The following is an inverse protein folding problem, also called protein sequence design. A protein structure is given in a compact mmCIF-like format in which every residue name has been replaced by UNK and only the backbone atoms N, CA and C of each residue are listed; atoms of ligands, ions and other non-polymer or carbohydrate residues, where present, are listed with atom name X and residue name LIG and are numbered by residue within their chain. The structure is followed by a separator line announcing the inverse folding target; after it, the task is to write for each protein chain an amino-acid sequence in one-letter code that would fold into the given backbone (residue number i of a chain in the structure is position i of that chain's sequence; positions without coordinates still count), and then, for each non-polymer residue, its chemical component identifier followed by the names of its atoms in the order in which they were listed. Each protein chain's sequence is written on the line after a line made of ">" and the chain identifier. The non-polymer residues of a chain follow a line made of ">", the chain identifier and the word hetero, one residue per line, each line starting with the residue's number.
data_IF_788634922495
#
_entry.id   IF_788634922495
#
_cell.length_a   1.000
_cell.length_b   1.000
_cell.length_c   1.000
_cell.angle_alpha   90.00
_cell.angle_beta   90.00
_cell.angle_gamma   90.00
#
_symmetry.space_group_name_H-M   'P 1'
#
loop_
_entity.id
_entity.type
_entity.pdbx_description
1 polymer ?
#
# COMPACT_ATOMS: atom_id res chain seq x y z
N UNK A 1 -28.94 -0.79 -2.11
CA UNK A 1 -28.59 -0.24 -3.27
C UNK A 1 -26.86 -0.70 -3.19
N UNK A 2 -26.39 -1.32 -4.58
CA UNK A 2 -24.95 -1.64 -4.92
C UNK A 2 -24.28 -0.52 -5.19
N UNK A 3 -23.07 -0.17 -4.86
CA UNK A 3 -21.91 0.78 -5.50
C UNK A 3 -21.43 -0.06 -6.37
N UNK A 4 -20.70 0.13 -7.47
CA UNK A 4 -20.08 -0.13 -8.39
C UNK A 4 -18.99 0.51 -8.73
N UNK A 5 -17.78 0.41 -8.52
CA UNK A 5 -16.53 0.86 -8.96
C UNK A 5 -16.11 0.79 -10.55
N UNK A 6 -16.24 1.76 -11.21
CA UNK A 6 -16.08 1.53 -12.56
C UNK A 6 -15.13 2.33 -13.27
N UNK A 7 -13.98 2.90 -12.16
CA UNK A 7 -12.87 3.86 -12.54
C UNK A 7 -11.97 4.37 -11.08
N UNK A 8 -11.07 5.17 -11.69
CA UNK A 8 -9.65 5.68 -10.89
C UNK A 8 -9.86 7.03 -10.84
N UNK A 9 -9.25 7.50 -9.82
CA UNK A 9 -8.78 9.41 -10.36
C UNK A 9 -7.87 9.21 -8.90
N UNK A 10 -6.28 9.61 -9.98
CA UNK A 10 -5.14 10.10 -9.10
C UNK A 10 -5.74 11.54 -7.99
N UNK A 11 -5.08 11.05 -7.02
CA UNK A 11 -5.03 12.26 -5.88
C UNK A 11 -3.95 12.22 -4.90
N UNK A 12 -3.18 13.24 -4.77
CA UNK A 12 -2.12 13.19 -3.42
C UNK A 12 -2.96 13.83 -2.25
N UNK A 13 -2.41 13.33 -1.01
CA UNK A 13 -3.18 13.49 0.38
C UNK A 13 -2.65 15.05 0.44
N UNK A 14 -2.64 15.88 1.35
CA UNK A 14 -2.45 17.23 1.90
C UNK A 14 -1.15 16.45 3.24
N UNK A 15 -0.05 16.87 2.74
CA UNK A 15 1.61 16.44 3.13
C UNK A 15 1.31 16.55 5.36
N UNK A 16 0.82 17.35 5.60
CA UNK A 16 0.16 17.08 7.04
C UNK A 16 -0.24 16.19 7.55
N UNK A 17 -0.76 15.63 6.61
CA UNK A 17 -1.93 13.68 6.70
C UNK A 17 -0.92 12.88 6.26
N UNK A 18 0.24 12.91 5.84
CA UNK A 18 1.19 11.62 5.58
C UNK A 18 1.60 10.85 6.85
N UNK A 19 1.87 11.75 7.67
CA UNK A 19 2.16 11.32 9.18
C UNK A 19 1.24 9.93 9.61
N UNK A 20 0.19 10.41 9.35
CA UNK A 20 -1.10 9.68 9.85
C UNK A 20 -1.33 8.14 9.07
N UNK A 21 -1.34 8.48 7.76
CA UNK A 21 -1.45 7.40 6.68
C UNK A 21 -0.85 6.44 7.13
N UNK A 22 0.98 6.89 7.25
CA UNK A 22 2.17 6.18 7.37
C UNK A 22 2.01 5.23 8.76
N UNK A 23 0.98 5.68 9.70
CA UNK A 23 1.32 5.79 10.98
C UNK A 23 -0.07 4.70 11.13
N UNK A 24 -0.99 4.53 10.69
CA UNK A 24 -1.91 3.65 10.25
C UNK A 24 -1.71 2.53 9.67
N UNK A 25 -0.63 2.83 8.80
CA UNK A 25 0.11 1.09 8.00
C UNK A 25 0.92 0.64 8.77
N UNK A 26 1.91 1.46 9.86
CA UNK A 26 2.52 0.70 11.09
C UNK A 26 1.92 -0.19 11.37
N UNK A 27 0.96 0.35 11.68
CA UNK A 27 -0.76 -0.41 13.37
C UNK A 27 -0.75 -1.93 12.74
N UNK A 28 -1.17 -1.26 11.22
CA UNK A 28 -1.65 -2.62 10.61
C UNK A 28 -1.31 -3.38 10.42
N UNK A 29 0.32 -3.42 10.06
CA UNK A 29 0.97 -4.32 9.61
C UNK A 29 1.73 -5.12 11.33
N UNK A 30 1.49 -4.29 12.45
CA UNK A 30 1.92 -4.89 13.47
C UNK A 30 1.15 -5.75 13.69
N UNK A 31 -0.34 -5.39 14.12
CA UNK A 31 -1.33 -6.10 14.05
C UNK A 31 -2.30 -7.13 13.55
N UNK A 32 -1.45 -7.50 12.18
CA UNK A 32 -1.52 -8.45 10.97
C UNK A 32 -0.58 -9.81 11.73
N UNK A 33 0.56 -9.20 12.05
CA UNK A 33 1.54 -9.82 12.00
C UNK A 33 1.56 -11.00 13.65
N UNK A 34 0.97 -10.20 14.45
CA UNK A 34 0.55 -10.65 15.73
C UNK A 34 -0.82 -11.50 15.52
N UNK A 35 -1.42 -11.23 15.25
CA UNK A 35 -2.48 -11.47 15.11
C UNK A 35 -2.35 -13.45 14.04
N UNK A 36 -1.81 -13.27 12.63
CA UNK A 36 -1.84 -14.04 11.18
C UNK A 36 -0.77 -13.73 11.32
N UNK A 37 0.13 -14.86 11.74
CA UNK A 37 1.68 -14.75 11.75
C UNK A 37 2.11 -15.87 10.01
N UNK A 38 2.76 -15.20 9.32
CA UNK A 38 3.96 -14.33 9.29
C UNK A 38 3.60 -12.66 9.18
N UNK A 39 2.33 -12.48 8.93
CA UNK A 39 1.69 -11.04 9.06
C UNK A 39 1.21 -10.90 7.38
N UNK A 40 1.22 -9.67 6.95
CA UNK A 40 1.30 -8.96 5.64
C UNK A 40 2.48 -8.71 4.93
N UNK A 41 2.70 -10.00 3.72
CA UNK A 41 3.58 -9.69 2.63
C UNK A 41 3.21 -9.06 1.62
N UNK A 42 3.95 -8.27 1.01
CA UNK A 42 4.26 -7.32 0.06
C UNK A 42 2.57 -6.16 0.23
N UNK A 43 2.28 -5.98 -0.84
CA UNK A 43 1.26 -4.57 -0.94
C UNK A 43 -0.11 -5.08 -0.53
N UNK A 44 -0.60 -4.05 0.42
CA UNK A 44 -1.41 -3.80 0.84
C UNK A 44 -2.24 -2.52 0.86
N UNK A 45 -4.08 -2.13 0.75
CA UNK A 45 -4.02 -1.12 0.88
C UNK A 45 -5.14 -0.55 2.08
N UNK A 46 -5.51 0.51 2.76
CA UNK A 46 -6.46 0.73 3.31
C UNK A 46 -7.28 1.92 2.93
N UNK A 47 -8.46 1.06 2.35
CA UNK A 47 -9.34 2.16 1.75
C UNK A 47 -10.02 2.62 2.67
N UNK A 48 -10.02 4.18 2.65
CA UNK A 48 -10.30 5.31 3.54
C UNK A 48 -11.53 6.53 3.02
N UNK A 49 -12.11 7.01 4.06
CA UNK A 49 -12.87 8.20 3.75
C UNK A 49 -12.04 9.30 4.72
N UNK A 50 -11.84 10.74 4.60
CA UNK A 50 -11.20 11.67 5.21
C UNK A 50 -12.59 12.22 5.72
N UNK A 51 -12.66 12.69 7.19
CA UNK A 51 -13.81 13.60 7.30
C UNK A 51 -13.37 14.84 7.50
N UNK A 52 -14.04 15.92 8.01
CA UNK A 52 -14.53 17.39 7.57
C UNK A 52 -13.42 18.18 8.58
N UNK A 53 -12.98 17.43 9.44
CA UNK A 53 -12.10 17.32 10.74
C UNK A 53 -11.08 16.51 10.47
N UNK A 54 -10.88 15.99 9.71
CA UNK A 54 -8.93 15.61 8.76
C UNK A 54 -9.32 13.78 9.68
N UNK A 55 -10.38 13.48 9.97
CA UNK A 55 -10.41 11.97 10.39
C UNK A 55 -9.96 11.28 9.24
N UNK A 56 -9.45 10.49 9.18
CA UNK A 56 -9.11 9.20 8.21
C UNK A 56 -9.71 7.85 8.77
N UNK A 57 -10.98 7.37 8.13
CA UNK A 57 -11.60 6.32 8.40
C UNK A 57 -11.87 5.00 7.42
N UNK A 58 -10.55 4.31 7.63
CA UNK A 58 -11.35 2.94 7.11
C UNK A 58 -11.92 2.32 7.11
N UNK A 59 -12.61 2.18 5.45
CA UNK A 59 -14.19 1.30 5.70
C UNK A 59 -13.59 0.01 4.79
N UNK A 60 -12.68 -0.37 4.14
CA UNK A 60 -11.93 -1.74 3.84
C UNK A 60 -10.58 -1.85 3.74
N UNK A 61 -10.53 -3.12 3.30
CA UNK A 61 -8.42 -3.39 3.54
C UNK A 61 -8.36 -4.07 2.30
N UNK A 62 -7.52 -4.19 1.36
CA UNK A 62 -7.16 -5.05 0.17
C UNK A 62 -5.98 -5.52 0.75
N UNK A 63 -5.63 -6.72 0.66
CA UNK A 63 -4.32 -7.61 1.58
C UNK A 63 -3.65 -8.14 0.12
N UNK A 64 -3.64 -7.10 -0.73
CA UNK A 64 -2.43 -7.51 -1.83
C UNK A 64 -3.21 -6.18 -2.93
N UNK A 65 -2.17 -6.45 -3.75
CA UNK A 65 -1.88 -4.78 -5.07
C UNK A 65 -3.86 -4.57 -5.27
N UNK A 66 -3.38 -3.50 -4.84
CA UNK A 66 -5.05 -3.00 -5.11
C UNK A 66 -5.49 -2.76 -6.80
N UNK A 67 -6.60 -2.78 -6.78
CA UNK A 67 -7.44 -2.39 -8.11
C UNK A 67 -7.11 -1.34 -9.24
N UNK A 68 -6.29 -0.57 -8.58
CA UNK A 68 -5.82 1.14 -9.16
C UNK A 68 -4.71 0.88 -9.76
N UNK A 69 -5.16 0.66 -11.53
CA UNK A 69 -4.03 0.90 -12.51
C UNK A 69 -3.00 1.70 -12.60
N UNK A 70 -3.98 3.20 -11.92
CA UNK A 70 -3.33 4.43 -12.04
C UNK A 70 -2.56 4.86 -11.27
N UNK A 71 -1.80 3.84 -10.00
CA UNK A 71 -0.59 3.79 -9.28
C UNK A 71 0.53 3.60 -10.12
N UNK A 72 0.49 3.28 -11.17
CA UNK A 72 2.18 2.50 -11.70
C UNK A 72 2.39 4.43 -12.36
N UNK A 73 1.37 5.16 -12.67
CA UNK A 73 2.16 6.58 -13.60
C UNK A 73 2.04 7.62 -12.96
N UNK A 74 1.14 7.35 -11.86
CA UNK A 74 0.65 9.06 -11.06
C UNK A 74 1.33 9.22 -9.99
N UNK A 75 1.36 7.77 -9.44
CA UNK A 75 2.34 8.25 -8.00
C UNK A 75 3.44 9.02 -7.96
N UNK A 76 3.56 10.33 -6.92
CA UNK A 76 4.88 10.72 -6.69
C UNK A 76 5.59 10.46 -5.68
N UNK A 77 5.12 8.89 -4.65
CA UNK A 77 5.67 9.18 -3.28
C UNK A 77 7.11 7.47 -3.73
N UNK A 78 6.68 6.75 -4.89
CA UNK A 78 8.12 6.12 -5.37
C UNK A 78 8.99 7.31 -6.04
N UNK A 79 8.61 8.37 -6.25
CA UNK A 79 10.27 8.84 -7.09
C UNK A 79 10.43 9.89 -5.82
N UNK A 80 9.92 10.22 -4.78
CA UNK A 80 10.78 11.00 -3.84
C UNK A 80 11.48 9.93 -2.38
N UNK A 81 10.91 9.00 -2.78
CA UNK A 81 11.38 7.53 -2.33
C UNK A 81 13.00 7.16 -2.28
N UNK A 82 12.71 6.48 -4.15
CA UNK A 82 13.67 5.83 -4.85
C UNK A 82 14.19 6.95 -6.05
N UNK A 83 13.70 7.78 -6.02
CA UNK A 83 14.58 8.73 -7.23
C UNK A 83 13.95 8.68 -8.65
N UNK A 84 12.93 7.39 -8.35
CA UNK A 84 12.34 7.42 -9.99
C UNK A 84 10.88 6.89 -9.58
N UNK A 85 9.49 7.35 -10.54
CA UNK A 85 8.73 6.34 -10.79
C UNK A 85 8.23 5.13 -11.49
N UNK A 86 7.97 4.46 -10.09
CA UNK A 86 7.68 3.06 -10.81
C UNK A 86 5.96 2.35 -10.29
N UNK A 87 5.61 1.70 -10.95
CA UNK A 87 4.54 0.81 -9.90
C UNK A 87 4.74 -0.06 -9.48
N UNK A 88 3.75 -0.53 -8.26
CA UNK A 88 3.61 -1.64 -7.60
C UNK A 88 4.27 -3.18 -8.33
N UNK A 89 3.85 -3.31 -8.92
CA UNK A 89 4.50 -4.13 -9.64
C UNK A 89 5.82 -4.76 -10.20
N UNK A 90 6.48 -3.34 -10.18
CA UNK A 90 7.66 -3.19 -10.29
C UNK A 90 8.39 -3.29 -8.71
N UNK A 91 7.70 -2.93 -7.94
CA UNK A 91 7.75 -2.71 -6.28
C UNK A 91 8.43 -4.27 -6.01
N UNK A 92 7.22 -5.40 -6.60
CA UNK A 92 7.31 -6.73 -5.99
C UNK A 92 8.13 -7.28 -7.02
N UNK A 93 8.56 -7.16 -8.01
CA UNK A 93 9.96 -8.00 -8.72
C UNK A 93 11.16 -7.44 -8.28
N UNK A 94 10.71 -6.18 -7.68
CA UNK A 94 12.21 -5.68 -7.09
C UNK A 94 12.41 -6.38 -5.75
N UNK A 95 11.26 -6.43 -4.99
CA UNK A 95 11.23 -7.46 -3.96
C UNK A 95 11.90 -8.65 -3.50
N UNK A 96 11.23 -9.64 -5.13
CA UNK A 96 11.76 -10.83 -5.48
C UNK A 96 13.05 -11.09 -5.80
N UNK A 97 13.59 -9.99 -6.55
CA UNK A 97 15.27 -10.31 -6.95
C UNK A 97 15.58 -10.07 -6.00
N UNK A 98 15.75 -9.34 -5.17
CA UNK A 98 16.80 -9.05 -3.45
C UNK A 98 16.36 -10.30 -2.53
N UNK A 99 15.07 -10.72 -2.76
CA UNK A 99 15.21 -11.92 -1.84
C UNK A 99 15.56 -13.15 -2.69
N UNK A 100 16.04 -12.96 -3.82
CA UNK A 100 16.63 -14.48 -4.63
C UNK A 100 17.90 -14.16 -4.42
N UNK A 101 18.46 -12.50 -4.58
CA UNK A 101 19.62 -12.86 -4.28
C UNK A 101 20.37 -12.95 -3.03
N UNK A 102 19.24 -12.58 -2.07
CA UNK A 102 19.98 -12.57 -0.37
C UNK A 102 19.96 -14.19 0.05
N UNK A 103 19.02 -15.21 -0.85
CA UNK A 103 18.72 -16.50 -0.67
C UNK A 103 17.32 -16.43 0.86
N UNK A 104 16.84 -15.47 0.54
CA UNK A 104 15.63 -15.52 1.50
C UNK A 104 14.46 -15.43 0.69
N UNK A 105 14.15 -16.10 -0.23
CA UNK A 105 12.52 -16.57 -1.29
C UNK A 105 11.75 -16.87 0.06
N UNK A 106 11.95 -17.72 0.45
CA UNK A 106 11.55 -18.28 1.90
C UNK A 106 10.50 -17.63 2.79
N UNK A 107 11.38 -16.58 2.61
CA UNK A 107 10.24 -15.36 3.96
C UNK A 107 9.01 -14.71 2.86
N UNK A 108 9.20 -14.40 1.57
CA UNK A 108 8.23 -13.55 1.26
C UNK A 108 7.13 -14.66 0.06
N UNK A 109 7.35 -15.72 0.34
CA UNK A 109 6.41 -16.65 -0.42
C UNK A 109 5.84 -17.47 0.77
N UNK A 110 4.74 -18.26 0.78
CA UNK A 110 4.05 -18.80 1.07
C UNK A 110 3.34 -20.21 0.72
#
# INVERSE_FOLDING_TARGET
>A
MQNIEVGHTPASIRESLLEKVITMGDKFVTAVQKEYPPGIIGPFSLQSVITKDLEIIVYDVSLRVPGNPILATTSPYTKYQYGQTFGIGRRIAMEIKTAQEEGKLAKIVT
#
